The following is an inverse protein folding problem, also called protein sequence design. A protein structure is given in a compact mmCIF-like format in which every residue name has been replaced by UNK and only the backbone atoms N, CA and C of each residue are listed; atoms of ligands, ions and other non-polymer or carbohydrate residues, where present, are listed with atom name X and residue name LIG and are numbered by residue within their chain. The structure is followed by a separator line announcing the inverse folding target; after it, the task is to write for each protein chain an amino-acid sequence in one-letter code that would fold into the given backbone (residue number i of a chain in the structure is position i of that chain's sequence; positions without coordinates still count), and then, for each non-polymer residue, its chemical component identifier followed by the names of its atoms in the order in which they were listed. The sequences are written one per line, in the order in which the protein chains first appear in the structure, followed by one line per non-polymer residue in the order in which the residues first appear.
data_IF_046503056167
#
_entry.id   IF_046503056167
#
_cell.length_a   1.000
_cell.length_b   1.000
_cell.length_c   1.000
_cell.angle_alpha   90.00
_cell.angle_beta   90.00
_cell.angle_gamma   90.00
#
_symmetry.space_group_name_H-M   'P 1'
#
loop_
_entity.id
_entity.type
_entity.pdbx_description
1 polymer ?
#
# COMPACT_ATOMS: atom_id res chain seq x y z
N UNK A 1 -6.73 0.14 25.60
CA UNK A 1 -5.45 0.11 25.88
C UNK A 1 -5.08 -0.67 23.92
N UNK A 2 -5.17 0.44 23.74
CA UNK A 2 -4.55 -0.13 22.05
C UNK A 2 -3.65 -1.48 22.12
N UNK A 3 -3.37 -2.81 21.40
CA UNK A 3 -2.38 -3.43 21.71
C UNK A 3 -1.38 -2.87 21.10
N UNK A 4 -0.49 -2.99 20.87
CA UNK A 4 0.78 -2.71 20.71
C UNK A 4 1.11 -3.11 19.32
N UNK A 5 0.71 -4.14 18.80
CA UNK A 5 0.64 -4.74 17.69
C UNK A 5 -0.78 -3.73 16.35
N UNK A 6 -1.23 -2.78 16.80
CA UNK A 6 -2.13 -1.99 16.29
C UNK A 6 -1.45 -0.80 15.79
N UNK A 7 -0.85 -0.08 17.18
CA UNK A 7 -0.15 1.08 16.93
C UNK A 7 1.01 1.35 15.82
N UNK A 8 1.83 -0.21 16.10
CA UNK A 8 2.66 -0.48 15.15
C UNK A 8 2.64 -0.35 13.50
N UNK A 9 0.82 -0.84 13.32
CA UNK A 9 0.51 -0.47 11.69
C UNK A 9 0.19 1.10 11.47
N UNK A 10 0.20 1.98 12.15
CA UNK A 10 -0.09 3.17 11.55
C UNK A 10 0.74 3.71 11.64
N UNK A 11 1.72 3.89 12.55
CA UNK A 11 3.25 4.54 12.41
C UNK A 11 3.90 4.03 11.37
N UNK A 12 3.73 2.76 11.13
CA UNK A 12 4.05 2.33 9.22
C UNK A 12 3.77 2.30 8.50
N UNK A 13 2.57 3.08 8.42
CA UNK A 13 1.68 3.82 7.26
C UNK A 13 2.21 5.44 7.43
N UNK A 14 2.58 5.60 8.53
CA UNK A 14 2.56 7.54 8.59
C UNK A 14 4.45 7.38 8.06
N UNK A 15 4.84 6.46 8.23
CA UNK A 15 6.59 6.45 7.58
C UNK A 15 6.30 6.74 6.23
N UNK A 16 5.42 5.59 5.60
CA UNK A 16 5.55 5.50 4.17
C UNK A 16 4.60 7.12 3.68
N UNK A 17 3.79 7.58 4.23
CA UNK A 17 3.31 8.79 3.97
C UNK A 17 4.65 9.92 3.79
N UNK A 18 5.11 9.94 4.83
CA UNK A 18 6.44 10.85 4.81
C UNK A 18 7.53 10.32 3.95
N UNK A 19 7.49 9.37 3.25
CA UNK A 19 8.52 8.89 2.43
C UNK A 19 7.48 9.27 1.12
N UNK A 20 6.82 9.47 0.51
CA UNK A 20 5.68 9.97 -0.32
C UNK A 20 6.08 11.78 -0.75
N UNK A 21 5.85 11.87 0.83
CA UNK A 21 5.85 13.59 0.99
C UNK A 21 7.37 13.77 0.53
N UNK A 22 8.04 13.27 0.97
CA UNK A 22 10.03 13.45 0.66
C UNK A 22 10.01 13.39 -0.79
N UNK A 23 9.58 12.25 -1.23
CA UNK A 23 10.19 11.93 -2.82
C UNK A 23 9.18 13.16 -3.93
N UNK A 24 8.07 13.86 -3.26
CA UNK A 24 6.91 14.38 -4.20
C UNK A 24 8.05 16.03 -4.18
N UNK A 25 8.30 15.95 -2.89
CA UNK A 25 9.13 17.27 -2.85
C UNK A 25 10.35 17.16 -3.98
N UNK A 26 11.53 15.80 -4.19
CA UNK A 26 12.21 15.67 -4.42
C UNK A 26 12.22 15.71 -6.32
N UNK A 27 11.48 15.46 -6.86
CA UNK A 27 11.08 14.62 -8.28
C UNK A 27 11.46 13.52 -8.08
N UNK A 28 11.27 12.50 -7.12
CA UNK A 28 11.28 11.25 -7.17
C UNK A 28 10.60 10.38 -7.83
N UNK A 29 11.19 9.21 -8.17
CA UNK A 29 10.65 8.24 -8.95
C UNK A 29 9.38 8.04 -9.12
N UNK A 30 8.64 8.41 -9.71
CA UNK A 30 7.09 8.11 -9.79
C UNK A 30 6.44 6.79 -9.15
N UNK A 31 7.57 5.23 -9.88
CA UNK A 31 7.29 4.07 -9.83
C UNK A 31 7.81 3.64 -7.96
N UNK A 32 8.41 4.28 -7.26
CA UNK A 32 8.94 4.55 -6.08
C UNK A 32 7.78 4.87 -4.73
N UNK A 33 6.88 6.16 -5.60
CA UNK A 33 5.80 6.97 -4.94
C UNK A 33 4.76 5.91 -5.08
N UNK A 34 4.45 5.56 -6.32
CA UNK A 34 3.18 4.57 -6.45
C UNK A 34 3.21 3.58 -5.61
N UNK A 35 4.37 2.79 -5.43
CA UNK A 35 4.40 1.80 -4.02
C UNK A 35 4.42 2.24 -2.88
N UNK A 36 4.75 3.35 -2.56
CA UNK A 36 4.52 3.82 -0.84
C UNK A 36 3.08 3.71 -1.08
N UNK A 37 2.55 4.42 -1.57
CA UNK A 37 1.17 4.89 -1.47
C UNK A 37 0.37 3.41 -1.48
N UNK A 38 0.71 2.61 -1.89
CA UNK A 38 -0.07 1.16 -1.80
C UNK A 38 0.41 0.36 -0.32
N UNK A 39 1.87 0.75 -0.26
CA UNK A 39 2.27 -0.05 1.31
C UNK A 39 1.39 0.84 2.46
N UNK A 40 1.22 2.47 2.44
CA UNK A 40 0.47 3.47 3.14
C UNK A 40 -1.15 2.79 3.39
N UNK A 41 -1.94 2.49 1.98
CA UNK A 41 -3.33 1.81 2.14
C UNK A 41 -3.28 0.85 3.06
N UNK A 42 -2.55 0.10 2.56
CA UNK A 42 -2.16 -1.86 2.85
C UNK A 42 -2.27 -1.48 4.54
N UNK A 43 -1.42 -0.47 5.09
CA UNK A 43 -0.85 -0.58 6.59
C UNK A 43 -2.14 0.11 7.29
N UNK A 44 -2.70 0.84 6.69
CA UNK A 44 -3.61 1.75 7.69
C UNK A 44 -4.76 0.49 7.63
N UNK A 45 -5.36 0.04 6.62
CA UNK A 45 -6.39 -0.85 6.40
C UNK A 45 -6.15 -2.11 7.35
N UNK A 46 -5.05 -2.65 7.44
CA UNK A 46 -4.35 -3.73 8.48
C UNK A 46 -4.40 -3.24 9.83
N UNK A 47 -4.04 -1.96 10.11
CA UNK A 47 -3.99 -1.20 11.55
C UNK A 47 -5.33 -1.28 11.82
N UNK A 48 -6.36 -0.58 10.75
CA UNK A 48 -7.60 -0.51 11.59
C UNK A 48 -8.49 -1.95 11.75
N UNK A 49 -8.50 -3.14 10.90
CA UNK A 49 -8.76 -4.37 11.59
C UNK A 49 -8.01 -5.03 12.92
N UNK A 50 -6.85 -4.58 12.92
CA UNK A 50 -6.02 -4.61 13.99
C UNK A 50 -6.95 -4.15 15.41
N UNK A 51 -7.12 -3.14 15.22
CA UNK A 51 -7.90 -1.93 15.78
C UNK A 51 -8.65 -2.46 17.03
N UNK A 52 -9.79 -3.05 15.89
CA UNK A 52 -11.31 -4.37 16.07
C UNK A 52 -10.76 -5.35 16.05
N UNK A 53 -9.59 -5.68 16.66
CA UNK A 53 -9.04 -7.21 17.13
C UNK A 53 -9.66 -8.11 16.02
N UNK A 54 -9.42 -7.86 14.79
CA UNK A 54 -9.65 -8.76 13.76
C UNK A 54 -8.37 -9.47 13.55
N UNK A 55 -8.39 -11.01 13.18
CA UNK A 55 -6.97 -10.95 12.30
C UNK A 55 -6.44 -10.37 11.18
N UNK A 56 -5.60 -9.80 11.25
CA UNK A 56 -4.40 -9.65 10.09
C UNK A 56 -4.11 -10.60 9.58
N UNK A 57 -4.65 -10.94 8.33
CA UNK A 57 -3.98 -12.27 7.40
C UNK A 57 -2.51 -11.76 7.11
N UNK A 58 -1.75 -12.33 6.52
CA UNK A 58 -0.48 -11.93 5.42
C UNK A 58 -0.78 -11.67 4.12
N UNK A 59 -1.47 -11.16 3.96
CA UNK A 59 -2.26 -11.08 2.43
C UNK A 59 -1.80 -9.60 2.12
N UNK A 60 -1.29 -9.15 0.73
CA UNK A 60 -0.83 -7.73 0.01
C UNK A 60 -2.09 -7.47 -0.72
N UNK A 61 -3.30 -7.91 -0.54
CA UNK A 61 -4.24 -7.35 -1.82
C UNK A 61 -4.92 -6.40 -0.92
N UNK A 62 -4.94 -5.26 -1.47
CA UNK A 62 -5.45 -4.09 -0.79
C UNK A 62 -7.10 -4.16 -1.13
N UNK A 63 -8.09 -4.65 -1.64
CA UNK A 63 -9.27 -5.35 -1.92
C UNK A 63 -9.68 -6.10 -1.07
N UNK A 64 -9.31 -7.05 -0.86
CA UNK A 64 -9.49 -8.15 0.34
C UNK A 64 -9.39 -7.05 1.25
N UNK A 65 -8.17 -6.27 2.14
CA UNK A 65 -8.39 -6.12 2.91
C UNK A 65 -9.62 -4.87 3.21
N UNK A 66 -9.84 -4.05 2.13
CA UNK A 66 -10.97 -3.14 2.41
C UNK A 66 -12.25 -4.33 2.50
N UNK A 67 -12.55 -5.29 1.41
CA UNK A 67 -13.73 -6.17 2.01
C UNK A 67 -13.77 -6.46 3.68
N UNK A 68 -12.56 -6.93 3.98
CA UNK A 68 -12.17 -7.29 5.50
C UNK A 68 -13.23 -6.21 6.69
N UNK A 69 -12.18 -4.94 6.13
CA UNK A 69 -12.70 -3.74 6.85
C UNK A 69 -14.28 -3.12 6.49
N UNK A 70 -14.67 -3.73 5.41
CA UNK A 70 -16.84 -3.24 5.45
C UNK A 70 -17.15 -3.91 5.79
N UNK A 71 -17.06 -5.20 6.38
CA UNK A 71 -17.91 -5.92 7.46
C UNK A 71 -17.28 -5.44 8.47
N UNK A 72 -16.43 -4.63 9.22
CA UNK A 72 -16.65 -3.72 10.67
C UNK A 72 -17.34 -2.36 10.20
N UNK A 73 -17.01 -1.57 9.51
CA UNK A 73 -17.66 -0.67 8.94
C UNK A 73 -18.14 -0.42 7.52
N UNK A 74 -19.37 -0.58 7.24
CA UNK A 74 -19.46 -0.29 5.68
C UNK A 74 -19.10 1.19 4.91
N UNK A 75 -18.61 2.03 5.90
CA UNK A 75 -18.31 3.83 5.23
C UNK A 75 -16.77 3.15 4.33
N UNK A 76 -16.12 2.00 4.86
CA UNK A 76 -15.44 1.77 4.22
C UNK A 76 -15.34 1.81 2.06
N UNK A 77 -16.63 1.80 2.03
CA UNK A 77 -17.09 1.16 0.51
C UNK A 77 -16.58 2.50 -0.38
N UNK A 78 -16.75 3.78 0.10
CA UNK A 78 -16.33 5.05 -0.28
C UNK A 78 -14.92 4.51 -0.81
N UNK A 79 -14.38 3.91 -0.22
CA UNK A 79 -12.44 4.00 -0.72
C UNK A 79 -12.41 2.93 -1.63
N UNK A 80 -13.49 2.11 -1.91
CA UNK A 80 -13.00 1.10 -2.99
C UNK A 80 -12.67 1.57 -4.57
N UNK A 81 -12.77 2.60 -5.13
CA UNK A 81 -12.45 3.54 -5.99
C UNK A 81 -11.13 3.68 -6.00
N UNK A 82 -10.65 4.53 -4.64
CA UNK A 82 -8.98 4.59 -4.37
C UNK A 82 -8.41 3.70 -4.39
N UNK A 83 -8.83 2.46 -3.48
CA UNK A 83 -7.83 0.96 -3.28
C UNK A 83 -7.79 0.69 -5.18
N UNK A 84 -8.96 0.57 -5.89
CA UNK A 84 -8.50 0.14 -7.16
C UNK A 84 -7.76 1.12 -7.88
N UNK A 85 -7.22 2.33 -7.78
CA UNK A 85 -6.88 3.03 -8.55
C UNK A 85 -4.95 2.66 -7.62
N UNK A 86 -4.88 2.56 -6.48
CA UNK A 86 -3.41 2.06 -6.00
C UNK A 86 -3.01 1.06 -6.95
N UNK A 87 -4.15 -0.42 -6.49
CA UNK A 87 -3.88 -1.43 -6.96
C UNK A 87 -3.27 -1.44 -8.50
N UNK A 88 -3.54 -0.61 -9.64
CA UNK A 88 -3.40 -0.50 -11.07
C UNK A 88 -2.59 0.18 -11.11
N UNK A 89 -2.18 1.33 -10.08
CA UNK A 89 -0.50 2.06 -10.57
C UNK A 89 0.62 1.17 -9.89
N UNK A 90 0.56 0.03 -9.47
CA UNK A 90 1.65 -0.45 -8.73
C UNK A 90 1.79 -1.62 -9.76
N UNK A 91 0.95 -2.61 -10.43
CA UNK A 91 0.81 -3.34 -11.10
C UNK A 91 1.91 -2.79 -12.74
N UNK A 92 1.49 -1.30 -13.16
CA UNK A 92 2.59 -0.97 -13.85
C UNK A 92 3.93 -0.50 -13.69
N UNK A 93 4.22 -0.55 -12.59
CA UNK A 93 5.68 -0.08 -12.11
C UNK A 93 6.36 -1.40 -11.79
N UNK A 94 5.59 -2.45 -11.28
CA UNK A 94 6.34 -3.81 -11.85
C UNK A 94 6.50 -4.67 -12.94
N UNK A 95 5.94 -3.79 -13.95
CA UNK A 95 5.95 -4.03 -15.32
C UNK A 95 6.82 -3.04 -16.20
N UNK A 96 7.61 -2.23 -15.75
CA UNK A 96 8.18 -1.01 -15.94
C UNK A 96 10.12 -1.84 -15.25
N UNK A 97 9.88 -2.36 -13.87
CA UNK A 97 10.88 -2.94 -13.35
C UNK A 97 11.24 -4.05 -13.93
N UNK A 98 10.56 -4.87 -14.95
CA UNK A 98 10.65 -6.27 -15.64
C UNK A 98 11.19 -5.86 -16.63
N UNK A 99 10.83 -5.29 -17.72
CA UNK A 99 10.95 -4.56 -18.48
C UNK A 99 12.92 -4.34 -18.50
N UNK A 100 13.32 -3.57 -17.63
CA UNK A 100 14.51 -3.54 -17.41
C UNK A 100 15.47 -4.53 -17.51
N UNK A 101 15.42 -6.05 -16.84
CA UNK A 101 16.07 -7.12 -16.68
C UNK A 101 16.51 -7.90 -18.40
N UNK A 102 15.78 -7.63 -19.25
CA UNK A 102 15.56 -8.15 -20.53
C UNK A 102 16.38 -7.12 -21.70
N UNK A 103 16.65 -6.13 -21.46
CA UNK A 103 17.79 -5.14 -21.99
C UNK A 103 18.75 -5.04 -21.85
N UNK A 104 20.15 -5.92 -21.49
CA UNK A 104 21.25 -5.97 -21.53
C UNK A 104 21.63 -6.31 -22.93
N UNK A 105 22.00 -5.77 -23.52
CA UNK A 105 23.08 -6.27 -24.88
C UNK A 105 23.79 -6.93 -24.35
N UNK A 106 24.60 -8.09 -25.17
CA UNK A 106 25.07 -8.93 -24.73
C UNK A 106 26.20 -8.19 -25.95
N UNK A 107 27.08 -7.35 -25.21
CA UNK A 107 27.98 -6.86 -26.01
C UNK A 107 28.91 -8.33 -26.42
N UNK A 108 29.33 -8.41 -27.87
CA UNK A 108 30.71 -8.76 -28.61
C UNK A 108 30.92 -8.40 -30.27
#
# INVERSE_FOLDING_TARGET
MTPKYTADWFARGDDDLKTIEILLAREGIPAVICFHAQQTGEKYLKGFLAFHEKHVRKIHDLAVLLDACRVVDPTFEALREDARFLIQMTTLSFNARMRRKHQTPLSR
#
